data_IF_627696393021
#
_entry.id   IF_627696393021
#
_cell.length_a   1.000
_cell.length_b   1.000
_cell.length_c   1.000
_cell.angle_alpha   90.00
_cell.angle_beta   90.00
_cell.angle_gamma   90.00
#
_symmetry.space_group_name_H-M   'P 1'
#
loop_
_entity.id
_entity.type
_entity.pdbx_description
1 polymer ?
#
# COMPACT_ATOMS: atom_id res chain seq x y z
N UNK A 1 28.13 -14.10 -16.06
CA UNK A 1 27.74 -14.84 -15.89
C UNK A 1 26.13 -15.55 -15.54
N UNK A 2 25.46 -16.24 -16.53
CA UNK A 2 23.90 -16.15 -16.85
C UNK A 2 23.99 -17.51 -15.67
N UNK A 3 23.42 -16.57 -14.06
CA UNK A 3 22.59 -17.61 -13.40
C UNK A 3 21.63 -18.72 -13.43
N UNK A 4 21.73 -19.97 -13.83
CA UNK A 4 21.08 -21.18 -14.56
C UNK A 4 20.90 -21.29 -12.74
N UNK A 5 19.37 -21.25 -12.32
CA UNK A 5 18.88 -21.70 -11.17
C UNK A 5 17.47 -21.96 -11.34
N UNK A 6 16.76 -23.07 -11.26
CA UNK A 6 15.00 -23.42 -11.18
C UNK A 6 15.10 -22.14 -10.16
N UNK A 7 15.30 -21.56 -9.47
CA UNK A 7 14.56 -20.90 -8.08
C UNK A 7 14.25 -19.69 -8.83
N UNK A 8 12.36 -19.16 -8.33
CA UNK A 8 11.27 -18.93 -9.22
C UNK A 8 11.79 -17.09 -9.32
N UNK A 9 12.76 -16.86 -8.40
CA UNK A 9 13.33 -14.81 -8.08
C UNK A 9 14.18 -15.25 -9.45
N UNK A 10 14.46 -15.55 -9.88
CA UNK A 10 16.02 -15.49 -11.00
C UNK A 10 15.38 -16.03 -12.36
N UNK A 11 14.00 -16.71 -12.51
CA UNK A 11 13.47 -17.53 -14.08
C UNK A 11 12.99 -16.03 -13.99
N UNK A 12 13.34 -15.54 -15.64
CA UNK A 12 12.78 -14.27 -16.55
C UNK A 12 11.44 -14.30 -16.48
N UNK A 13 11.13 -12.77 -15.90
CA UNK A 13 9.48 -12.27 -15.84
C UNK A 13 9.04 -12.89 -17.21
N UNK A 14 8.00 -13.53 -17.30
CA UNK A 14 6.99 -13.67 -18.66
C UNK A 14 5.52 -12.79 -18.44
N UNK A 15 5.64 -12.80 -19.42
CA UNK A 15 3.80 -12.31 -19.77
C UNK A 15 2.72 -12.74 -20.07
N UNK A 16 1.82 -13.21 -18.88
CA UNK A 16 0.79 -14.55 -19.18
C UNK A 16 -0.18 -13.44 -20.09
N UNK A 17 -0.73 -14.66 -20.94
CA UNK A 17 -2.40 -14.02 -21.07
C UNK A 17 -3.24 -14.28 -20.21
N UNK A 18 -3.88 -13.16 -20.32
CA UNK A 18 -4.83 -12.62 -19.34
C UNK A 18 -6.73 -13.67 -20.16
N UNK A 19 -6.77 -14.60 -18.73
CA UNK A 19 -7.88 -15.76 -18.61
C UNK A 19 -9.13 -15.13 -19.37
N UNK A 20 -9.96 -15.42 -20.63
CA UNK A 20 -11.08 -15.41 -20.93
C UNK A 20 -12.38 -16.36 -20.43
N UNK A 21 -12.73 -15.69 -19.02
CA UNK A 21 -13.50 -16.15 -18.23
C UNK A 21 -15.37 -15.82 -18.86
N UNK A 22 -16.28 -16.72 -18.61
CA UNK A 22 -17.62 -16.59 -18.54
C UNK A 22 -17.50 -15.29 -18.01
N UNK A 23 -17.60 -15.18 -16.61
CA UNK A 23 -18.43 -13.86 -15.67
C UNK A 23 -17.76 -12.95 -16.08
N UNK A 24 -18.20 -12.08 -17.19
CA UNK A 24 -18.15 -10.51 -17.60
C UNK A 24 -18.61 -9.86 -16.63
N UNK A 25 -19.35 -9.89 -15.99
CA UNK A 25 -19.94 -8.99 -15.24
C UNK A 25 -19.07 -8.19 -14.19
N UNK A 26 -18.62 -9.74 -13.24
CA UNK A 26 -17.90 -9.29 -12.05
C UNK A 26 -16.25 -9.02 -12.75
N UNK A 27 -15.47 -9.38 -13.54
CA UNK A 27 -14.63 -9.24 -13.94
C UNK A 27 -14.18 -7.49 -14.36
N UNK A 28 -13.84 -6.47 -13.51
CA UNK A 28 -13.60 -5.53 -13.32
C UNK A 28 -12.37 -5.16 -14.03
N UNK A 29 -10.82 -5.93 -13.62
CA UNK A 29 -9.84 -5.55 -14.10
C UNK A 29 -9.23 -7.13 -14.47
N UNK A 30 -8.22 -6.99 -15.22
CA UNK A 30 -7.33 -7.80 -15.69
C UNK A 30 -7.01 -9.42 -14.57
N UNK A 31 -6.59 -9.01 -12.99
CA UNK A 31 -6.34 -9.58 -12.12
C UNK A 31 -8.02 -10.39 -11.55
N UNK A 32 -8.68 -9.98 -12.02
CA UNK A 32 -10.47 -10.49 -11.61
C UNK A 32 -10.36 -11.86 -12.60
N UNK A 33 -9.39 -11.72 -13.74
CA UNK A 33 -10.01 -12.79 -14.80
C UNK A 33 -8.74 -14.21 -13.88
N UNK A 34 -7.70 -13.83 -13.79
CA UNK A 34 -7.08 -14.52 -13.20
C UNK A 34 -7.68 -15.23 -11.65
N UNK A 35 -8.53 -14.82 -10.58
CA UNK A 35 -9.23 -15.38 -9.76
C UNK A 35 -10.59 -15.89 -9.88
N UNK A 36 -11.27 -15.49 -10.94
CA UNK A 36 -12.40 -16.17 -11.60
C UNK A 36 -12.00 -17.93 -11.67
N UNK A 37 -11.09 -17.77 -12.93
CA UNK A 37 -10.30 -19.00 -13.30
C UNK A 37 -9.69 -20.14 -12.06
N UNK A 38 -9.07 -19.26 -11.41
CA UNK A 38 -8.87 -20.20 -9.40
C UNK A 38 -9.66 -20.47 -9.48
N UNK A 39 -11.09 -19.76 -8.93
CA UNK A 39 -12.33 -20.29 -8.64
C UNK A 39 -12.83 -21.33 -9.26
N UNK A 40 -13.17 -20.85 -10.83
CA UNK A 40 -13.73 -21.93 -11.43
C UNK A 40 -12.57 -23.17 -10.77
N UNK A 41 -11.45 -23.67 -11.23
CA UNK A 41 -10.69 -24.81 -11.18
C UNK A 41 -11.02 -25.62 -9.88
N UNK A 42 -10.69 -24.27 -8.82
CA UNK A 42 -11.00 -25.38 -7.57
C UNK A 42 -12.85 -25.69 -7.01
N UNK A 43 -13.39 -24.54 -8.15
CA UNK A 43 -15.41 -25.14 -7.58
C UNK A 43 -15.66 -24.05 -6.25
N UNK A 44 -14.89 -22.68 -6.20
CA UNK A 44 -15.05 -22.04 -5.04
C UNK A 44 -16.11 -21.23 -5.68
N UNK A 45 -17.39 -20.83 -4.96
CA UNK A 45 -17.94 -19.96 -5.05
C UNK A 45 -17.62 -18.70 -4.35
N UNK A 46 -17.94 -17.55 -4.74
CA UNK A 46 -17.53 -15.79 -4.13
C UNK A 46 -18.23 -15.91 -3.18
N UNK A 47 -18.00 -14.87 -2.01
CA UNK A 47 -18.74 -14.58 -1.28
C UNK A 47 -19.28 -13.59 -1.96
N UNK A 48 -20.63 -12.97 -1.08
CA UNK A 48 -21.39 -12.11 -1.70
C UNK A 48 -20.60 -10.55 -1.33
N UNK A 49 -20.66 -9.63 -2.00
CA UNK A 49 -20.37 -8.12 -1.52
C UNK A 49 -20.68 -7.65 -0.28
N UNK A 50 -19.96 -7.25 0.79
CA UNK A 50 -19.98 -6.47 1.92
C UNK A 50 -21.00 -5.94 2.14
N UNK A 51 -21.86 -5.34 3.34
CA UNK A 51 -22.80 -4.92 3.25
C UNK A 51 -22.36 -2.80 3.47
N UNK A 52 -22.79 -2.14 2.60
CA UNK A 52 -22.11 -0.84 2.87
C UNK A 52 -21.76 -0.43 4.41
N UNK A 53 -22.14 -0.61 5.29
CA UNK A 53 -21.68 -0.29 6.61
C UNK A 53 -20.66 -1.04 7.47
N UNK A 54 -20.77 -2.04 6.47
CA UNK A 54 -19.51 -3.18 6.53
C UNK A 54 -17.99 -3.05 5.73
N UNK A 55 -18.40 -2.16 4.49
CA UNK A 55 -17.40 -1.81 3.78
C UNK A 55 -16.85 0.22 3.84
N UNK A 56 -17.38 1.03 4.15
CA UNK A 56 -16.79 2.54 4.72
C UNK A 56 -16.28 1.79 6.05
N UNK A 57 -16.58 0.77 7.17
CA UNK A 57 -15.60 0.56 8.21
C UNK A 57 -14.54 -0.47 8.05
N UNK A 58 -14.04 -1.16 7.01
CA UNK A 58 -13.40 -1.93 6.32
C UNK A 58 -11.97 -0.40 5.73
N UNK A 59 -12.81 0.23 4.96
CA UNK A 59 -11.73 1.37 4.02
C UNK A 59 -10.97 2.16 4.86
N UNK A 60 -11.93 2.89 5.92
CA UNK A 60 -11.56 3.56 6.98
C UNK A 60 -9.90 3.03 7.58
N UNK A 61 -10.72 1.89 8.04
CA UNK A 61 -9.76 0.76 9.48
C UNK A 61 -8.50 0.29 8.87
N UNK A 62 -8.40 0.10 7.32
CA UNK A 62 -7.55 -0.23 6.21
C UNK A 62 -6.64 0.55 5.69
N UNK A 63 -7.37 1.85 5.17
CA UNK A 63 -6.24 2.91 4.68
C UNK A 63 -6.13 3.48 5.54
N UNK A 64 -6.28 4.32 6.20
CA UNK A 64 -6.23 5.28 7.61
C UNK A 64 -5.87 4.74 8.87
N UNK A 65 -6.67 3.62 9.51
CA UNK A 65 -6.13 2.93 10.12
C UNK A 65 -7.27 3.49 11.57
N UNK A 66 -8.59 4.39 11.13
CA UNK A 66 -9.32 5.33 12.45
C UNK A 66 -10.39 4.53 12.17
N UNK A 67 -11.56 4.37 12.99
CA UNK A 67 -12.59 3.94 12.16
C UNK A 67 -13.13 5.27 11.95
N UNK A 68 -14.37 5.37 11.34
CA UNK A 68 -15.38 6.01 10.45
C UNK A 68 -16.64 7.04 11.87
N UNK A 69 -16.42 8.34 11.58
CA UNK A 69 -17.60 8.72 12.59
C UNK A 69 -18.76 8.13 12.11
N UNK A 70 -20.02 8.38 12.94
CA UNK A 70 -21.27 8.21 12.61
C UNK A 70 -21.53 8.53 11.53
N UNK A 71 -21.46 9.93 10.71
CA UNK A 71 -22.10 11.17 10.41
C UNK A 71 -21.32 10.95 8.91
N UNK A 72 -19.86 10.04 8.30
CA UNK A 72 -19.23 9.59 7.35
C UNK A 72 -19.96 7.94 7.04
N UNK A 73 -20.41 7.71 8.05
CA UNK A 73 -21.03 6.03 7.73
C UNK A 73 -22.51 6.19 7.28
N UNK A 74 -23.39 7.58 7.71
CA UNK A 74 -24.49 7.75 7.07
C UNK A 74 -24.20 8.43 5.59
N UNK A 75 -23.18 9.35 5.41
CA UNK A 75 -23.05 10.06 4.39
C UNK A 75 -22.53 8.83 3.25
N UNK A 76 -21.86 7.49 3.47
CA UNK A 76 -21.81 6.71 2.42
C UNK A 76 -22.59 5.99 2.37
N UNK A 77 -23.28 5.42 3.36
CA UNK A 77 -24.33 4.43 3.09
C UNK A 77 -25.76 4.58 2.32
N UNK A 78 -25.90 6.05 2.94
CA UNK A 78 -27.05 6.98 1.65
C UNK A 78 -26.36 7.62 0.51
N UNK A 79 -25.68 7.37 -0.05
CA UNK A 79 -24.88 7.55 -1.34
C UNK A 79 -25.51 6.52 -2.63
N UNK A 80 -26.25 6.54 -2.84
CA UNK A 80 -26.60 5.61 -4.13
C UNK A 80 -25.65 6.03 -5.25
N UNK A 81 -24.46 6.85 -5.94
CA UNK A 81 -23.89 7.14 -6.47
C UNK A 81 -23.43 5.56 -7.11
N UNK A 82 -23.25 5.81 -8.40
CA UNK A 82 -22.31 4.36 -8.99
C UNK A 82 -21.21 5.05 -8.36
N UNK A 83 -20.52 5.54 -8.05
CA UNK A 83 -19.35 6.16 -7.74
C UNK A 83 -18.63 6.47 -6.43
N UNK A 84 -19.80 5.90 -5.01
CA UNK A 84 -19.47 6.69 -3.95
C UNK A 84 -18.22 5.73 -3.31
N UNK A 85 -18.42 4.45 -3.58
CA UNK A 85 -17.25 3.81 -3.29
C UNK A 85 -15.57 4.13 -3.96
N UNK A 86 -15.48 4.65 -4.99
CA UNK A 86 -14.17 5.11 -5.77
C UNK A 86 -14.08 6.60 -4.97
N UNK A 87 -15.11 7.09 -4.43
CA UNK A 87 -14.82 8.94 -4.21
C UNK A 87 -14.38 8.57 -2.63
N UNK A 88 -14.95 8.16 -1.78
CA UNK A 88 -14.50 7.57 -0.82
C UNK A 88 -13.30 6.86 -0.37
N UNK A 89 -12.92 6.10 -1.83
CA UNK A 89 -11.40 6.42 -1.48
C UNK A 89 -10.59 6.66 -1.76
N UNK A 90 -10.66 7.90 -2.65
CA UNK A 90 -10.14 8.81 -2.94
C UNK A 90 -9.33 9.89 -2.10
N UNK A 91 -10.87 10.31 -1.48
CA UNK A 91 -10.99 10.74 -0.39
C UNK A 91 -10.06 10.37 0.82
N UNK A 92 -9.84 8.96 1.55
CA UNK A 92 -9.26 8.75 2.90
C UNK A 92 -7.27 8.10 1.82
N UNK A 93 -7.33 8.18 0.61
CA UNK A 93 -5.89 8.28 -0.45
C UNK A 93 -5.55 9.89 0.27
N UNK A 94 -6.27 10.67 0.05
CA UNK A 94 -5.73 12.21 0.40
C UNK A 94 -5.38 12.69 1.66
N UNK A 95 -5.84 11.17 2.73
CA UNK A 95 -5.89 12.13 4.05
C UNK A 95 -4.60 12.29 4.39
N UNK A 96 -3.98 12.47 5.30
CA UNK A 96 -3.09 12.65 5.99
C UNK A 96 -2.55 11.63 7.04
N UNK A 97 -3.33 10.87 7.08
CA UNK A 97 -3.20 9.68 7.96
C UNK A 97 -3.21 8.42 7.28
N UNK A 98 -3.47 8.96 5.89
CA UNK A 98 -3.14 7.53 5.07
C UNK A 98 -1.27 7.29 4.96
N UNK A 99 -0.52 8.26 5.16
CA UNK A 99 0.50 8.18 5.29
C UNK A 99 1.31 7.71 6.61
N UNK A 100 0.68 7.75 7.40
CA UNK A 100 1.00 7.52 8.93
C UNK A 100 0.72 6.34 9.02
N UNK A 101 -0.70 5.54 8.36
CA UNK A 101 -0.79 4.03 8.63
C UNK A 101 -0.34 3.62 7.53
N UNK A 102 0.42 3.75 6.43
CA UNK A 102 0.81 3.12 5.65
C UNK A 102 2.63 3.15 5.88
N UNK A 103 3.31 4.26 6.48
CA UNK A 103 4.68 4.69 6.70
C UNK A 103 4.75 3.67 8.35
N UNK A 104 3.99 3.86 8.91
CA UNK A 104 3.99 2.34 10.44
C UNK A 104 4.54 1.23 9.21
N UNK A 105 3.83 0.52 8.41
CA UNK A 105 4.19 -0.89 8.07
C UNK A 105 5.88 -0.76 7.55
N UNK A 106 6.42 0.35 6.66
CA UNK A 106 7.53 0.43 6.38
C UNK A 106 8.60 0.45 7.35
N UNK A 107 8.08 1.26 8.34
CA UNK A 107 8.77 1.62 9.62
C UNK A 107 9.01 0.32 10.24
N UNK A 108 7.97 -0.26 10.70
CA UNK A 108 8.08 -1.43 11.26
C UNK A 108 9.48 -2.29 10.44
N UNK A 109 9.06 -2.58 9.31
CA UNK A 109 10.23 -3.59 8.56
C UNK A 109 11.90 -2.68 7.95
N UNK A 110 11.70 -1.58 8.10
CA UNK A 110 12.81 -0.56 8.33
C UNK A 110 13.72 -0.83 9.91
N UNK A 111 12.56 -2.00 10.73
CA UNK A 111 13.15 -1.36 12.14
C UNK A 111 13.55 -0.17 12.46
N UNK A 112 12.69 0.74 12.54
CA UNK A 112 12.90 2.33 12.96
C UNK A 112 12.59 2.38 14.02
N UNK A 113 13.78 3.34 14.96
CA UNK A 113 13.52 3.42 16.60
C UNK A 113 14.13 4.54 16.96
N UNK A 114 13.85 4.89 17.85
CA UNK A 114 13.85 6.31 18.47
C UNK A 114 15.04 6.37 19.05
N UNK A 115 15.69 5.06 19.57
CA UNK A 115 16.67 4.98 20.27
C UNK A 115 17.50 3.52 19.82
N UNK A 116 18.91 3.48 19.98
CA UNK A 116 19.59 2.42 19.79
C UNK A 116 18.84 0.85 19.80
N UNK A 117 18.18 0.86 20.97
CA UNK A 117 17.67 -0.37 22.23
C UNK A 117 18.47 -1.18 22.77
N UNK A 118 19.62 -1.85 22.45
CA UNK A 118 20.43 -2.74 23.05
C UNK A 118 21.36 -2.08 23.24
N UNK A 119 21.78 -2.80 25.06
CA UNK A 119 22.91 -2.37 25.50
C UNK A 119 23.55 -0.81 26.05
N UNK A 120 23.42 -0.36 24.85
CA UNK A 120 23.72 1.33 24.81
C UNK A 120 22.47 1.44 24.60
N UNK A 121 21.32 2.08 24.94
CA UNK A 121 19.66 2.69 24.27
C UNK A 121 19.79 4.40 24.53
N UNK A 122 21.06 4.52 23.55
CA UNK A 122 21.08 5.83 23.44
C UNK A 122 19.84 6.54 22.32
N UNK A 123 19.18 7.68 22.70
CA UNK A 123 18.33 8.57 22.16
C UNK A 123 19.00 8.59 20.86
N UNK A 124 18.42 8.48 19.43
CA UNK A 124 18.38 9.09 18.30
C UNK A 124 17.90 9.90 17.81
N UNK A 125 18.54 11.70 17.86
CA UNK A 125 17.56 12.56 18.48
C UNK A 125 17.30 13.47 16.89
N UNK A 126 17.63 12.82 15.98
CA UNK A 126 17.33 13.40 14.82
C UNK A 126 15.99 12.03 13.96
N UNK A 127 15.60 10.98 14.47
CA UNK A 127 15.70 9.65 13.64
C UNK A 127 14.23 9.99 13.23
N UNK A 128 13.60 11.17 13.95
CA UNK A 128 12.03 11.45 13.73
C UNK A 128 12.05 11.66 12.46
N UNK A 129 13.30 12.98 11.51
CA UNK A 129 13.42 12.69 10.27
C UNK A 129 12.99 11.82 9.04
N UNK A 130 13.44 10.68 9.00
CA UNK A 130 13.00 9.40 9.18
C UNK A 130 11.84 9.35 8.73
N UNK A 131 11.27 9.04 9.78
CA UNK A 131 9.64 8.90 9.75
C UNK A 131 8.82 9.57 9.73
N UNK A 132 9.47 11.01 9.47
CA UNK A 132 8.52 12.34 8.73
C UNK A 132 8.62 12.04 7.81
N UNK A 133 9.76 11.86 6.70
CA UNK A 133 10.00 11.57 5.35
C UNK A 133 9.37 10.55 5.07
N UNK A 134 9.69 9.29 5.59
CA UNK A 134 8.46 7.67 5.08
C UNK A 134 6.94 8.21 4.92
N UNK A 135 6.17 9.30 6.15
CA UNK A 135 4.84 9.44 6.26
C UNK A 135 4.62 10.43 4.59
N UNK A 136 6.05 11.80 4.55
CA UNK A 136 5.57 12.23 3.80
C UNK A 136 5.59 11.71 2.24
N UNK A 137 6.14 10.96 2.07
CA UNK A 137 6.61 9.87 0.99
C UNK A 137 5.06 9.29 0.26
N UNK A 138 4.78 9.07 1.33
CA UNK A 138 3.19 8.15 1.00
C UNK A 138 2.29 8.83 0.32
N UNK A 139 2.20 10.18 1.29
CA UNK A 139 1.27 11.31 1.51
C UNK A 139 1.17 11.88 -0.21
N UNK A 140 2.61 12.06 -0.70
CA UNK A 140 2.97 12.75 -1.76
C UNK A 140 2.57 11.40 -3.03
N UNK A 141 2.11 10.93 -2.58
CA UNK A 141 2.37 9.38 -3.74
C UNK A 141 3.75 9.71 -4.39
N UNK A 142 4.89 9.08 -3.33
CA UNK A 142 6.57 9.57 -3.83
C UNK A 142 6.60 7.95 -4.98
N UNK A 143 7.00 7.86 -6.37
CA UNK A 143 6.81 6.46 -7.33
C UNK A 143 7.73 6.13 -6.52
N UNK A 144 7.39 4.30 -6.44
CA UNK A 144 7.79 3.57 -5.55
C UNK A 144 9.33 3.09 -6.01
N UNK A 145 9.76 3.36 -6.99
CA UNK A 145 11.14 3.26 -7.72
C UNK A 145 11.96 4.21 -7.58
N UNK A 146 11.37 5.86 -7.03
CA UNK A 146 12.27 6.89 -6.88
C UNK A 146 12.37 6.36 -5.17
N UNK A 147 11.43 6.37 -4.08
CA UNK A 147 11.30 5.94 -2.76
C UNK A 147 12.37 5.04 -2.49
N UNK A 148 12.23 3.98 -3.19
CA UNK A 148 13.52 2.75 -2.96
C UNK A 148 15.25 2.83 -3.39
N UNK A 149 14.94 4.27 -4.16
CA UNK A 149 16.12 4.54 -4.71
C UNK A 149 16.79 5.17 -3.28
N UNK A 150 15.72 6.36 -3.25
CA UNK A 150 16.22 7.15 -2.19
C UNK A 150 16.61 6.43 -0.83
N UNK A 151 16.41 5.17 -0.45
CA UNK A 151 16.25 4.46 0.69
C UNK A 151 17.67 3.45 0.55
N UNK A 152 17.67 3.34 -0.77
CA UNK A 152 19.52 2.97 -0.86
C UNK A 152 20.51 3.42 -0.87
N UNK A 153 20.38 4.58 -1.27
CA UNK A 153 21.51 5.51 -2.47
C UNK A 153 21.32 7.01 -2.14
N UNK A 154 20.45 7.66 -1.50
CA UNK A 154 20.07 8.78 -1.11
C UNK A 154 21.23 9.94 -0.95
N UNK A 155 21.42 9.32 -0.03
CA UNK A 155 23.08 10.13 -0.08
C UNK A 155 24.35 10.71 -1.58
N UNK A 156 24.53 9.11 -2.09
CA UNK A 156 24.64 9.20 -3.43
C UNK A 156 23.77 10.06 -4.61
N UNK A 157 22.83 10.51 -4.25
CA UNK A 157 22.05 10.79 -5.60
C UNK A 157 22.36 12.79 -5.89
N UNK A 158 22.30 13.28 -7.27
CA UNK A 158 22.27 14.27 -7.86
C UNK A 158 21.67 14.59 -8.16
N UNK A 159 21.25 16.07 -8.16
CA UNK A 159 22.08 17.17 -7.03
C UNK A 159 21.97 16.86 -5.40
N UNK A 160 22.23 17.38 -4.97
CA UNK A 160 22.68 17.40 -3.80
C UNK A 160 20.81 17.90 -2.98
N UNK A 161 20.24 16.94 -2.16
CA UNK A 161 19.42 17.27 -1.36
C UNK A 161 19.23 16.85 0.10
N UNK A 162 19.01 17.64 0.85
CA UNK A 162 18.72 17.14 2.42
C UNK A 162 17.59 15.69 2.67
N UNK A 163 16.79 15.75 2.05
CA UNK A 163 15.69 14.62 1.88
C UNK A 163 15.84 13.47 1.54
N UNK A 164 17.22 13.76 0.71
CA UNK A 164 17.61 12.70 -0.22
C UNK A 164 18.81 11.66 1.11
N UNK A 165 19.14 12.88 1.72
CA UNK A 165 20.13 12.35 2.94
C UNK A 165 19.43 11.94 4.19
N UNK A 166 18.37 12.14 4.27
CA UNK A 166 17.19 12.08 5.29
C UNK A 166 16.60 10.28 4.95
N UNK A 167 16.40 9.94 4.03
CA UNK A 167 15.78 9.17 3.40
C UNK A 167 16.92 7.38 3.65
N UNK A 168 18.19 7.53 3.67
CA UNK A 168 19.46 6.71 4.31
C UNK A 168 19.33 6.40 5.38
N UNK A 169 18.60 6.73 6.43
CA UNK A 169 18.26 6.80 7.93
C UNK A 169 19.02 7.40 8.85
#
# INVERSE_FOLDING_TARGET
>A
PKVESDHWAFQPIARVEVPKVQDSAWVRTPVDAFIAQTHFEARLQRADEATPHTLVRRLYLDLIGLPPTPEEVQAFVGDASPDAYKQLVERLLESPHYGERWGRYWLDLARWAESQGYQHDFVRPYAWRYRDYVISSFNKDKPYKQFLKEQLAGDELQPYSDENLIATG
#
